data_IF_873281876425
#
_entry.id   IF_873281876425
#
_cell.length_a   1.000
_cell.length_b   1.000
_cell.length_c   1.000
_cell.angle_alpha   90.00
_cell.angle_beta   90.00
_cell.angle_gamma   90.00
#
_symmetry.space_group_name_H-M   'P 1'
#
loop_
_entity.id
_entity.type
_entity.pdbx_description
1 polymer ?
#
# COMPACT_ATOMS: atom_id res chain seq x y z
N UNK A 1 25.95 5.51 -15.93
CA UNK A 1 24.54 5.29 -15.91
C UNK A 1 24.33 3.95 -14.69
N UNK A 2 24.07 4.91 -13.51
CA UNK A 2 23.96 4.27 -12.36
C UNK A 2 23.20 5.08 -11.36
N UNK A 3 23.66 6.54 -11.49
CA UNK A 3 22.64 7.48 -10.22
C UNK A 3 21.67 7.64 -10.96
N UNK A 4 21.39 8.12 -11.79
CA UNK A 4 19.80 7.74 -12.04
C UNK A 4 18.70 6.65 -12.01
N UNK A 5 19.34 5.89 -11.90
CA UNK A 5 18.46 4.52 -11.14
C UNK A 5 18.20 4.43 -10.20
N UNK A 6 19.19 4.73 -9.27
CA UNK A 6 18.87 4.73 -7.82
C UNK A 6 17.91 6.28 -7.40
N UNK A 7 18.17 7.13 -8.29
CA UNK A 7 16.66 8.21 -7.99
C UNK A 7 15.71 7.55 -8.19
N UNK A 8 15.69 7.23 -9.71
CA UNK A 8 14.34 6.16 -9.66
C UNK A 8 13.60 5.31 -9.18
N UNK A 9 14.73 4.53 -8.10
CA UNK A 9 13.81 3.35 -7.00
C UNK A 9 13.33 3.88 -5.81
N UNK A 10 14.12 5.27 -5.39
CA UNK A 10 13.16 6.37 -4.47
C UNK A 10 12.16 7.28 -4.38
N UNK A 11 11.00 6.95 -5.97
CA UNK A 11 10.16 7.58 -6.14
C UNK A 11 8.77 6.53 -6.25
N UNK A 12 9.37 5.09 -5.84
CA UNK A 12 8.21 4.13 -6.11
C UNK A 12 8.03 3.31 -4.68
N UNK A 13 7.25 3.54 -4.00
CA UNK A 13 7.13 2.90 -3.01
C UNK A 13 6.09 1.31 -3.05
N UNK A 14 6.64 0.35 -2.84
CA UNK A 14 5.78 -0.57 -2.62
C UNK A 14 5.02 -1.11 -1.45
N UNK A 15 3.92 -1.04 -1.10
CA UNK A 15 3.18 -1.67 -0.69
C UNK A 15 3.01 -3.23 -0.59
N UNK A 16 3.76 -4.29 -0.65
CA UNK A 16 3.03 -5.40 -0.35
C UNK A 16 3.04 -6.37 1.03
N UNK A 17 1.95 -6.97 0.78
CA UNK A 17 1.75 -7.98 1.74
C UNK A 17 1.94 -8.82 1.40
N UNK A 18 3.19 -9.37 2.98
CA UNK A 18 4.10 -10.12 2.67
C UNK A 18 4.03 -11.15 3.33
N UNK A 19 2.32 -11.36 4.16
CA UNK A 19 2.01 -12.31 5.55
C UNK A 19 1.53 -13.38 4.77
N UNK A 20 2.11 -14.64 5.20
CA UNK A 20 1.24 -15.96 4.29
C UNK A 20 1.21 -16.32 5.48
N UNK A 21 0.87 -16.17 6.72
CA UNK A 21 0.58 -16.63 8.26
C UNK A 21 -0.74 -16.99 8.25
N UNK A 22 -1.44 -18.58 8.24
CA UNK A 22 -2.67 -18.53 8.72
C UNK A 22 -3.49 -17.84 10.10
N UNK A 23 -3.81 -16.70 9.78
CA UNK A 23 -4.47 -15.81 11.38
C UNK A 23 -4.56 -14.49 11.14
N UNK A 24 -3.67 -13.87 10.16
CA UNK A 24 -3.80 -12.30 10.12
C UNK A 24 -5.35 -11.77 8.67
N UNK A 25 -6.32 -11.28 9.41
CA UNK A 25 -7.15 -11.03 8.62
C UNK A 25 -6.96 -9.45 8.02
N UNK A 26 -6.30 -9.02 8.87
CA UNK A 26 -6.24 -7.37 8.44
C UNK A 26 -4.70 -6.95 9.13
N UNK A 27 -3.66 -6.06 8.26
CA UNK A 27 -2.67 -5.60 8.69
C UNK A 27 -2.79 -4.15 8.55
N UNK A 28 -2.13 -3.23 9.12
CA UNK A 28 -2.16 -1.72 9.05
C UNK A 28 -0.89 -1.46 8.54
N UNK A 29 -0.71 -0.94 7.23
CA UNK A 29 0.88 -0.73 6.56
C UNK A 29 1.58 0.05 7.33
N UNK A 30 2.57 0.21 7.68
CA UNK A 30 3.08 1.20 8.63
C UNK A 30 3.89 2.07 7.79
N UNK A 31 3.15 3.17 7.30
CA UNK A 31 3.31 4.57 6.65
C UNK A 31 4.72 5.66 7.35
N UNK A 32 5.19 6.24 6.70
CA UNK A 32 6.48 7.15 7.30
C UNK A 32 4.99 8.58 7.61
N UNK A 33 4.80 9.04 8.78
CA UNK A 33 4.15 9.76 9.05
C UNK A 33 2.36 9.63 8.80
N UNK A 34 2.18 8.39 8.55
CA UNK A 34 0.76 8.00 8.33
C UNK A 34 0.00 8.65 7.36
N UNK A 35 0.72 9.35 6.79
CA UNK A 35 0.40 9.94 4.87
C UNK A 35 -0.35 9.05 4.09
N UNK A 36 -1.44 9.34 3.23
CA UNK A 36 -1.64 8.84 2.16
C UNK A 36 -1.05 9.58 1.08
N UNK A 37 0.16 8.99 0.20
CA UNK A 37 0.54 9.63 -1.06
C UNK A 37 -0.07 9.61 -2.35
N UNK A 38 0.28 11.16 -3.05
CA UNK A 38 -1.27 11.21 -3.69
C UNK A 38 -0.12 11.09 -4.93
N UNK A 39 -1.08 10.40 -6.08
CA UNK A 39 -0.39 9.92 -7.52
C UNK A 39 0.43 8.28 -7.46
N UNK A 40 0.33 7.87 -6.22
CA UNK A 40 0.78 5.78 -6.71
C UNK A 40 -0.77 5.67 -7.37
N UNK A 41 -0.38 4.09 -7.28
CA UNK A 41 -0.95 3.25 -7.99
C UNK A 41 -1.17 2.15 -6.70
N UNK A 42 -2.23 1.98 -6.69
CA UNK A 42 -2.60 0.97 -5.49
C UNK A 42 -2.98 0.01 -6.71
N UNK A 43 -2.63 -1.49 -6.23
CA UNK A 43 -2.95 -2.98 -6.85
C UNK A 43 -3.68 -3.93 -6.25
N UNK A 44 -4.78 -3.78 -6.03
CA UNK A 44 -5.23 -5.00 -4.82
C UNK A 44 -5.49 -6.80 -5.70
N UNK A 45 -4.56 -7.45 -5.37
CA UNK A 45 -4.99 -8.97 -5.14
C UNK A 45 -5.92 -9.30 -5.60
N UNK A 46 -6.36 -10.66 -6.12
CA UNK A 46 -7.90 -11.03 -6.25
C UNK A 46 -8.70 -11.72 -4.82
N UNK A 47 -7.60 -11.63 -3.82
CA UNK A 47 -8.27 -12.38 -2.69
C UNK A 47 -7.97 -11.48 -1.36
N UNK A 48 -7.54 -10.16 -1.71
CA UNK A 48 -7.39 -9.17 -0.91
C UNK A 48 -7.87 -7.92 -1.23
N UNK A 49 -8.78 -7.07 0.11
CA UNK A 49 -9.28 -5.66 0.15
C UNK A 49 -8.16 -4.33 0.68
N UNK A 50 -8.07 -3.76 0.56
CA UNK A 50 -7.40 -2.51 1.05
C UNK A 50 -8.55 -1.55 1.19
N UNK A 51 -7.82 -0.97 2.74
CA UNK A 51 -9.31 0.14 3.54
C UNK A 51 -8.39 1.20 3.65
N UNK A 52 -9.05 2.21 3.26
CA UNK A 52 -8.35 3.54 3.43
C UNK A 52 -8.91 4.30 4.77
N UNK A 53 -8.44 4.27 5.75
CA UNK A 53 -8.81 5.15 7.41
C UNK A 53 -8.37 6.82 7.54
N UNK A 54 -9.36 7.46 7.26
CA UNK A 54 -8.83 8.77 7.52
C UNK A 54 -9.10 9.54 9.12
N UNK A 55 -8.98 9.78 10.14
CA UNK A 55 -9.41 10.17 11.25
C UNK A 55 -10.25 9.29 12.26
N UNK A 56 -10.01 8.18 12.17
CA UNK A 56 -10.78 7.16 12.77
C UNK A 56 -12.28 6.56 11.65
N UNK A 57 -12.46 7.47 10.62
CA UNK A 57 -13.30 7.02 9.61
C UNK A 57 -12.51 5.93 8.32
N UNK A 58 -13.59 5.23 8.02
CA UNK A 58 -12.66 4.60 6.70
C UNK A 58 -13.74 5.38 6.10
N UNK A 59 -12.40 5.72 5.15
CA UNK A 59 -12.48 6.89 3.85
C UNK A 59 -12.34 5.99 2.23
N UNK A 60 -12.34 5.09 1.89
CA UNK A 60 -12.33 4.19 1.02
C UNK A 60 -12.18 2.67 0.99
N UNK A 61 -12.32 2.08 0.09
CA UNK A 61 -12.24 0.38 0.37
C UNK A 61 -12.24 -0.30 -1.19
N UNK A 62 -11.08 -0.66 -1.53
CA UNK A 62 -10.32 -0.92 -2.96
C UNK A 62 -10.67 -2.86 -3.03
N UNK A 63 -11.13 -3.14 -3.56
CA UNK A 63 -10.98 -4.54 -4.09
C UNK A 63 -10.19 -5.12 -5.00
N UNK A 64 -9.90 -5.89 -5.96
CA UNK A 64 -9.45 -6.51 -6.66
C UNK A 64 -9.38 -5.97 -7.75
N UNK A 65 -7.89 -5.84 -8.60
CA UNK A 65 -7.60 -4.64 -10.16
C UNK A 65 -7.85 -3.38 -9.74
N UNK A 66 -8.23 -2.83 -8.99
CA UNK A 66 -7.81 -1.13 -8.55
C UNK A 66 -6.70 -0.57 -8.23
#
# INVERSE_FOLDING_TARGET
>A
MALMDFIKKQFIDILEWTEDGDGTLAWRYPMAGMEIQNGGTLVVRESQMAVFVNEGQVADVFGPGT
#
